data_IF_738242859261
#
_entry.id   IF_738242859261
#
_cell.length_a   1.000
_cell.length_b   1.000
_cell.length_c   1.000
_cell.angle_alpha   90.00
_cell.angle_beta   90.00
_cell.angle_gamma   90.00
#
_symmetry.space_group_name_H-M   'P 1'
#
loop_
_entity.id
_entity.type
_entity.pdbx_description
1 polymer ?
#
# COMPACT_ATOMS: atom_id res chain seq x y z
N UNK A 1 59.04 -6.00 20.61
CA UNK A 1 58.77 -6.70 19.33
C UNK A 1 56.85 -6.31 19.54
N UNK A 2 56.40 -5.52 19.41
CA UNK A 2 56.30 -4.33 18.39
C UNK A 2 54.86 -3.72 19.05
N UNK A 3 54.86 -2.42 18.69
CA UNK A 3 53.70 -1.45 19.28
C UNK A 3 52.58 -1.34 17.83
N UNK A 4 51.54 -1.69 18.20
CA UNK A 4 51.01 -0.81 17.01
C UNK A 4 49.37 -1.49 17.43
N UNK A 5 48.47 -0.82 17.98
CA UNK A 5 46.98 -0.48 17.55
C UNK A 5 46.71 0.66 17.62
N UNK A 6 47.12 1.68 16.64
CA UNK A 6 46.32 2.31 16.65
C UNK A 6 46.88 3.51 15.56
N UNK A 7 45.73 3.67 14.70
CA UNK A 7 45.59 4.68 13.78
C UNK A 7 46.35 3.45 12.32
N UNK A 8 44.83 3.66 11.45
CA UNK A 8 44.76 3.76 10.41
C UNK A 8 43.60 3.92 9.56
N UNK A 9 43.17 5.08 9.34
CA UNK A 9 41.71 5.53 8.54
C UNK A 9 42.59 6.24 7.63
N UNK A 10 42.10 4.93 5.92
CA UNK A 10 42.00 5.95 4.96
C UNK A 10 40.82 5.25 3.90
N UNK A 11 40.03 5.71 3.97
CA UNK A 11 39.42 5.67 2.66
C UNK A 11 39.06 4.69 1.82
N UNK A 12 37.91 3.79 1.50
CA UNK A 12 37.76 3.23 0.67
C UNK A 12 36.79 4.38 -0.09
N UNK A 13 37.09 4.83 -1.29
CA UNK A 13 36.40 5.27 -2.16
C UNK A 13 34.95 4.79 -2.67
N UNK A 14 33.93 4.91 -2.23
CA UNK A 14 32.59 4.43 -2.31
C UNK A 14 32.76 4.79 -4.06
N UNK A 15 32.39 4.07 -4.99
CA UNK A 15 31.98 4.27 -6.43
C UNK A 15 30.68 5.32 -6.60
N UNK A 16 30.67 6.60 -6.87
CA UNK A 16 30.19 7.87 -7.10
C UNK A 16 30.02 7.77 -9.03
N UNK A 17 28.18 7.25 -8.83
CA UNK A 17 27.87 7.74 -10.10
C UNK A 17 27.83 9.34 -10.32
N UNK A 18 28.32 9.71 -11.47
CA UNK A 18 28.12 11.12 -11.68
C UNK A 18 26.66 11.96 -11.69
N UNK A 19 27.06 12.85 -11.41
CA UNK A 19 25.27 13.69 -11.13
C UNK A 19 24.60 13.87 -10.03
N UNK A 20 25.11 13.25 -8.51
CA UNK A 20 24.22 13.99 -7.39
C UNK A 20 24.94 13.85 -6.73
N UNK A 21 25.14 15.45 -5.91
CA UNK A 21 25.83 15.84 -4.78
C UNK A 21 24.82 15.37 -3.68
N UNK A 22 25.70 14.80 -2.87
CA UNK A 22 24.78 14.36 -1.34
C UNK A 22 25.04 13.08 -0.70
N UNK A 23 25.25 12.79 0.53
CA UNK A 23 24.84 10.98 0.45
C UNK A 23 23.17 10.83 0.85
N UNK A 24 23.11 9.65 -0.02
CA UNK A 24 22.18 8.85 -0.52
C UNK A 24 21.26 9.49 1.07
N UNK A 25 20.07 10.14 1.06
CA UNK A 25 19.37 10.19 2.19
C UNK A 25 18.56 9.43 2.15
N UNK A 26 18.94 7.89 3.02
CA UNK A 26 18.17 7.05 3.71
C UNK A 26 16.90 7.93 4.31
N UNK A 27 15.72 8.32 3.97
CA UNK A 27 14.67 9.19 4.50
C UNK A 27 13.97 8.31 4.93
N UNK A 28 14.11 8.53 6.65
CA UNK A 28 13.18 8.03 7.51
C UNK A 28 11.49 7.48 7.26
N UNK A 29 11.17 6.52 7.90
CA UNK A 29 9.87 6.15 7.68
C UNK A 29 8.50 6.79 7.93
N UNK A 30 8.55 8.03 7.23
CA UNK A 30 8.13 9.29 7.63
C UNK A 30 7.36 9.90 6.08
N UNK A 31 7.32 9.39 4.92
CA UNK A 31 6.89 10.30 4.15
C UNK A 31 5.61 10.12 3.84
N UNK A 32 5.02 9.34 4.68
CA UNK A 32 2.55 9.56 4.97
C UNK A 32 2.90 11.06 6.04
N UNK A 33 4.08 10.96 6.39
CA UNK A 33 3.73 12.18 7.07
C UNK A 33 4.20 13.57 6.92
N UNK A 34 4.40 13.77 5.52
CA UNK A 34 4.46 15.01 5.09
C UNK A 34 4.57 15.01 3.48
N UNK A 35 3.49 15.36 2.28
CA UNK A 35 2.60 16.21 2.57
C UNK A 35 1.78 15.80 1.32
N UNK A 36 0.22 15.90 1.98
CA UNK A 36 -0.67 15.70 0.56
C UNK A 36 -1.51 14.38 1.23
N UNK A 37 -1.02 13.19 1.60
CA UNK A 37 -1.70 11.90 2.14
C UNK A 37 -2.98 12.19 2.76
N UNK A 38 -4.07 12.26 2.65
CA UNK A 38 -5.61 12.75 3.46
C UNK A 38 -5.79 14.75 3.31
N UNK A 39 -5.14 15.63 2.44
CA UNK A 39 -5.95 16.63 2.08
C UNK A 39 -7.17 15.93 2.02
N UNK A 40 -8.22 17.28 1.83
CA UNK A 40 -9.47 16.99 1.50
C UNK A 40 -9.16 16.97 -0.35
N UNK A 41 -9.10 15.70 -0.95
CA UNK A 41 -9.62 15.79 -2.57
C UNK A 41 -11.08 16.19 -2.77
N UNK A 42 -11.11 17.78 -3.14
CA UNK A 42 -12.33 18.41 -4.01
C UNK A 42 -12.12 17.67 -4.78
N UNK A 43 -12.93 16.55 -5.00
CA UNK A 43 -13.93 15.96 -6.68
C UNK A 43 -14.30 17.22 -7.30
N UNK A 44 -13.47 17.48 -8.20
CA UNK A 44 -14.63 18.48 -9.17
C UNK A 44 -15.37 17.46 -9.51
N UNK A 45 -17.07 17.40 -9.54
CA UNK A 45 -18.17 16.62 -9.63
C UNK A 45 -18.04 17.27 -11.47
N UNK A 46 -18.16 16.29 -12.14
CA UNK A 46 -18.63 16.89 -13.65
C UNK A 46 -19.43 17.17 -14.04
N UNK A 47 -19.63 18.11 -14.75
CA UNK A 47 -21.44 18.89 -15.02
C UNK A 47 -21.85 17.59 -15.67
N UNK A 48 -23.16 17.50 -14.92
CA UNK A 48 -24.41 16.58 -15.23
C UNK A 48 -24.64 15.44 -14.66
N UNK A 49 -23.68 15.18 -13.57
CA UNK A 49 -23.64 14.09 -12.30
C UNK A 49 -24.54 15.05 -11.38
N UNK A 50 -25.83 14.21 -11.15
CA UNK A 50 -26.48 14.46 -10.01
C UNK A 50 -26.10 14.03 -9.21
N UNK A 51 -25.73 14.94 -7.82
CA UNK A 51 -25.17 13.89 -6.73
C UNK A 51 -25.94 14.66 -5.44
N UNK A 52 -26.97 14.61 -5.53
CA UNK A 52 -28.21 15.33 -4.58
C UNK A 52 -28.47 13.45 -4.34
N UNK A 53 -28.25 12.92 -2.81
CA UNK A 53 -28.88 11.97 -2.39
C UNK A 53 -29.82 12.94 -1.03
N UNK A 54 -30.68 13.41 -1.42
CA UNK A 54 -31.44 13.82 -0.07
C UNK A 54 -32.20 12.79 0.34
N UNK A 55 -31.50 12.34 1.35
CA UNK A 55 -31.94 11.20 2.21
C UNK A 55 -33.41 11.93 3.12
N UNK A 56 -34.10 10.79 3.40
CA UNK A 56 -35.47 11.07 3.75
C UNK A 56 -35.73 11.48 4.68
N UNK A 57 -35.02 11.99 5.43
CA UNK A 57 -34.99 12.44 7.17
C UNK A 57 -34.72 13.91 7.70
N UNK A 58 -34.79 14.58 8.60
CA UNK A 58 -34.26 15.94 9.75
C UNK A 58 -33.28 15.26 10.79
N UNK A 59 -33.20 14.06 10.67
CA UNK A 59 -32.36 13.16 12.27
C UNK A 59 -30.81 13.99 12.00
N UNK A 60 -30.47 14.35 13.23
CA UNK A 60 -29.49 15.13 13.58
C UNK A 60 -27.79 13.80 13.02
N UNK A 61 -28.57 12.24 13.36
CA UNK A 61 -27.22 11.45 12.94
C UNK A 61 -27.01 11.14 11.44
N UNK A 62 -28.19 11.72 10.62
CA UNK A 62 -28.15 11.59 9.44
C UNK A 62 -26.96 12.91 8.48
N UNK A 63 -27.30 14.36 9.05
CA UNK A 63 -26.34 14.89 8.54
C UNK A 63 -25.17 14.92 9.22
N UNK A 64 -24.86 14.71 10.55
CA UNK A 64 -23.35 13.93 11.16
C UNK A 64 -22.96 12.55 10.43
N UNK A 65 -23.63 12.26 9.84
CA UNK A 65 -23.57 10.64 9.02
C UNK A 65 -22.32 10.98 7.48
N UNK A 66 -23.56 11.88 6.75
CA UNK A 66 -22.44 12.32 5.69
C UNK A 66 -21.25 12.90 5.54
N UNK A 67 -20.57 13.39 6.93
CA UNK A 67 -19.09 13.49 7.52
C UNK A 67 -18.63 12.66 7.38
N UNK A 68 -18.94 11.52 7.31
CA UNK A 68 -18.35 10.40 7.94
C UNK A 68 -17.63 9.63 6.91
N UNK A 69 -16.54 9.03 6.50
CA UNK A 69 -15.90 8.16 5.31
C UNK A 69 -16.98 7.33 5.09
N UNK A 70 -17.64 6.90 4.18
CA UNK A 70 -18.59 5.37 3.94
C UNK A 70 -18.50 4.53 3.52
N UNK A 71 -18.63 3.08 3.55
CA UNK A 71 -17.90 2.31 2.88
C UNK A 71 -19.01 1.70 1.95
N UNK A 72 -20.25 2.42 1.70
CA UNK A 72 -21.37 2.09 0.95
C UNK A 72 -20.97 1.96 -1.04
N UNK A 73 -20.18 2.45 -1.24
CA UNK A 73 -19.33 2.79 -2.42
C UNK A 73 -18.58 1.33 -2.99
N UNK A 74 -18.43 0.60 -1.38
CA UNK A 74 -17.97 -0.69 -2.23
C UNK A 74 -19.03 -2.03 -1.97
N UNK A 75 -18.58 -2.42 -3.19
CA UNK A 75 -19.26 -3.50 -3.87
C UNK A 75 -19.74 -4.74 -2.35
N UNK A 76 -20.88 -4.89 -2.20
CA UNK A 76 -20.18 -5.92 -0.48
C UNK A 76 -19.87 -7.23 -1.39
N UNK A 77 -19.93 -7.87 -1.90
CA UNK A 77 -19.31 -9.23 -2.62
C UNK A 77 -17.90 -9.01 -2.23
N UNK A 78 -16.93 -8.02 -2.60
CA UNK A 78 -15.91 -7.73 -2.57
C UNK A 78 -15.31 -7.98 -0.65
N UNK A 79 -16.41 -7.03 -0.24
CA UNK A 79 -15.97 -7.07 1.52
C UNK A 79 -16.03 -8.37 1.94
N UNK A 80 -17.02 -9.34 1.49
CA UNK A 80 -16.91 -10.66 1.78
C UNK A 80 -15.74 -11.76 1.43
N UNK A 81 -15.71 -11.63 0.25
CA UNK A 81 -14.02 -12.32 -0.68
C UNK A 81 -13.30 -11.70 0.32
N UNK A 82 -13.15 -10.39 0.36
CA UNK A 82 -11.84 -10.26 1.68
C UNK A 82 -11.89 -10.67 3.09
N UNK A 83 -13.18 -10.42 3.61
CA UNK A 83 -13.04 -11.32 4.76
C UNK A 83 -12.55 -12.95 5.09
N UNK A 84 -13.68 -13.78 3.51
CA UNK A 84 -12.88 -15.26 3.59
C UNK A 84 -10.61 -14.97 3.56
N UNK A 85 -10.67 -14.54 2.33
CA UNK A 85 -8.65 -14.26 2.16
C UNK A 85 -8.42 -14.27 3.91
N UNK A 86 -8.79 -13.25 4.65
CA UNK A 86 -8.29 -12.87 5.82
C UNK A 86 -8.07 -13.71 6.88
N UNK A 87 -9.28 -14.05 6.72
CA UNK A 87 -10.07 -15.52 7.44
C UNK A 87 -8.65 -16.50 7.15
N UNK A 88 -8.32 -17.04 6.23
CA UNK A 88 -7.84 -18.17 5.96
C UNK A 88 -6.18 -17.67 6.70
N UNK A 89 -5.76 -16.21 6.56
CA UNK A 89 -4.38 -15.67 6.97
C UNK A 89 -4.36 -15.70 8.24
N UNK A 90 -6.05 -15.47 8.95
CA UNK A 90 -5.88 -15.35 10.49
C UNK A 90 -5.63 -17.20 11.08
N UNK A 91 -6.42 -17.70 9.98
CA UNK A 91 -6.11 -19.32 10.75
C UNK A 91 -4.64 -19.86 10.95
N UNK A 92 -3.76 -19.23 9.83
CA UNK A 92 -2.63 -19.92 9.40
C UNK A 92 -1.39 -18.81 10.56
N UNK A 93 -1.45 -17.36 10.83
CA UNK A 93 -0.88 -17.07 11.50
C UNK A 93 -0.73 -15.95 12.58
N UNK A 94 -2.52 -16.26 12.87
CA UNK A 94 -3.29 -15.10 13.74
C UNK A 94 -4.15 -14.14 13.33
N UNK A 95 -5.05 -13.52 14.08
CA UNK A 95 -5.58 -12.26 13.62
C UNK A 95 -4.67 -10.81 13.83
N UNK A 96 -4.64 -10.00 12.72
CA UNK A 96 -3.99 -8.80 12.74
C UNK A 96 -2.43 -8.93 13.22
N UNK A 97 -2.03 -10.11 12.66
CA UNK A 97 0.03 -10.34 13.13
C UNK A 97 0.38 -8.81 12.66
N UNK A 98 0.13 -8.51 11.43
CA UNK A 98 0.64 -7.22 10.75
C UNK A 98 0.73 -6.42 11.85
N UNK A 99 0.00 -5.95 12.62
CA UNK A 99 0.37 -5.40 13.50
C UNK A 99 1.30 -5.21 14.99
N UNK A 100 1.09 -6.94 15.41
CA UNK A 100 2.11 -7.05 16.17
C UNK A 100 3.82 -7.42 15.43
N UNK A 101 3.77 -7.70 14.15
CA UNK A 101 5.00 -8.11 13.41
C UNK A 101 5.19 -6.37 12.77
N UNK A 102 6.53 -6.43 12.08
CA UNK A 102 6.64 -5.62 11.17
C UNK A 102 6.11 -6.60 9.91
N UNK A 103 6.09 -5.99 8.44
CA UNK A 103 5.89 -6.13 7.18
C UNK A 103 6.73 -5.62 6.54
N UNK A 104 7.37 -6.48 5.24
CA UNK A 104 8.41 -6.00 4.05
C UNK A 104 7.00 -5.32 2.73
N UNK A 105 7.09 -4.61 2.35
CA UNK A 105 6.67 -4.36 0.69
C UNK A 105 6.91 -5.10 0.10
N UNK A 106 8.04 -5.51 -0.54
CA UNK A 106 8.12 -6.67 -1.40
C UNK A 106 7.83 -7.99 -1.38
N UNK A 107 7.73 -8.34 -0.21
CA UNK A 107 7.06 -9.74 -0.03
C UNK A 107 5.49 -9.89 -0.11
N UNK A 108 4.99 -8.74 0.25
CA UNK A 108 3.13 -8.48 -0.40
C UNK A 108 3.31 -8.02 -1.42
N UNK A 109 4.06 -7.27 -1.94
CA UNK A 109 4.09 -6.77 -3.82
C UNK A 109 4.21 -8.03 -4.04
N UNK A 110 5.35 -8.95 -4.14
CA UNK A 110 5.20 -10.54 -4.83
C UNK A 110 4.17 -11.63 -4.69
N UNK A 111 3.53 -11.08 -4.47
CA UNK A 111 2.43 -12.47 -3.47
C UNK A 111 0.94 -11.88 -4.23
N UNK A 112 1.14 -10.17 -4.54
CA UNK A 112 -0.11 -9.65 -5.28
C UNK A 112 0.02 -10.22 -6.85
N UNK A 113 1.47 -10.12 -7.06
CA UNK A 113 1.59 -10.28 -8.31
C UNK A 113 1.52 -12.09 -8.83
N UNK A 114 2.16 -12.81 -7.72
CA UNK A 114 1.70 -14.16 -8.06
C UNK A 114 0.18 -14.64 -8.03
N UNK A 115 -1.00 -14.16 -7.32
CA UNK A 115 -2.51 -14.00 -7.81
C UNK A 115 -3.03 -13.29 -8.47
N UNK A 116 -2.21 -11.78 -8.96
CA UNK A 116 -2.67 -11.28 -9.85
C UNK A 116 -2.49 -12.27 -11.44
N UNK A 117 -1.05 -12.74 -11.59
CA UNK A 117 -0.61 -13.78 -12.84
C UNK A 117 -1.90 -14.80 -12.86
N UNK A 118 -1.93 -15.52 -11.58
CA UNK A 118 -2.24 -16.62 -11.70
C UNK A 118 -4.16 -16.32 -12.58
N UNK A 119 -4.88 -15.27 -11.41
CA UNK A 119 -5.98 -14.87 -12.27
C UNK A 119 -6.07 -14.54 -13.61
N UNK A 120 -5.07 -14.15 -14.46
CA UNK A 120 -4.89 -13.80 -15.17
C UNK A 120 -4.77 -14.71 -16.53
N UNK A 121 -4.20 -15.59 -15.69
CA UNK A 121 -3.83 -17.35 -16.66
C UNK A 121 -5.12 -17.62 -16.34
N UNK A 122 -6.47 -17.49 -15.65
CA UNK A 122 -7.92 -18.14 -16.14
C UNK A 122 -8.00 -18.35 -15.02
N UNK A 123 -7.12 -19.18 -13.39
CA UNK A 123 -7.34 -19.60 -12.21
C UNK A 123 -8.26 -18.74 -11.72
N UNK A 124 -9.49 -18.63 -11.04
CA UNK A 124 -10.24 -18.05 -9.63
C UNK A 124 -10.18 -18.42 -8.78
N UNK A 125 -9.62 -19.77 -8.12
CA UNK A 125 -9.75 -19.82 -6.71
C UNK A 125 -8.18 -20.58 -6.80
N UNK A 126 -7.77 -19.99 -5.41
CA UNK A 126 -6.42 -20.68 -4.97
C UNK A 126 -6.23 -21.52 -4.65
N UNK A 127 -5.30 -22.72 -4.83
CA UNK A 127 -5.23 -24.05 -4.49
C UNK A 127 -5.14 -24.39 -2.45
N UNK A 128 -4.11 -23.00 -2.55
CA UNK A 128 -4.34 -23.88 -0.81
C UNK A 128 -5.09 -23.56 -0.30
N UNK A 129 -5.96 -22.85 -0.06
CA UNK A 129 -7.17 -21.77 0.67
C UNK A 129 -8.48 -21.85 -0.05
N UNK A 130 -8.50 -22.03 -1.38
CA UNK A 130 -9.89 -22.48 -2.00
C UNK A 130 -10.29 -20.69 -2.32
N UNK A 131 -9.54 -19.91 -1.97
CA UNK A 131 -10.33 -18.27 -1.31
C UNK A 131 -10.01 -18.03 -2.91
N UNK A 132 -11.06 -16.72 -3.51
CA UNK A 132 -10.53 -16.54 -4.84
C UNK A 132 -9.26 -15.49 -4.96
N UNK A 133 -8.21 -15.66 -6.37
CA UNK A 133 -6.99 -15.19 -6.32
C UNK A 133 -7.01 -12.90 -5.88
N UNK A 134 -7.85 -12.86 -6.80
CA UNK A 134 -8.35 -11.19 -6.21
C UNK A 134 -8.48 -11.11 -4.92
N UNK A 135 -9.57 -11.70 -3.95
CA UNK A 135 -9.37 -11.33 -2.61
C UNK A 135 -8.26 -11.52 -1.94
N UNK A 136 -7.38 -12.87 -2.40
CA UNK A 136 -5.85 -12.54 -1.35
C UNK A 136 -5.18 -11.53 -2.14
N UNK A 137 -5.58 -10.89 -3.23
CA UNK A 137 -4.49 -9.38 -3.69
C UNK A 137 -5.17 -8.18 -3.33
N UNK A 138 -6.69 -8.36 -2.92
CA UNK A 138 -7.14 -7.34 -2.01
C UNK A 138 -6.59 -7.30 -0.51
N UNK A 139 -6.30 -8.35 0.13
CA UNK A 139 -5.75 -8.99 1.50
C UNK A 139 -4.41 -8.51 1.63
N UNK A 140 -3.50 -8.69 0.56
CA UNK A 140 -2.27 -7.81 0.66
C UNK A 140 -1.84 -6.13 0.77
N UNK A 141 -3.09 -5.72 -0.22
CA UNK A 141 -2.86 -4.46 -0.47
C UNK A 141 -3.71 -3.88 0.94
N UNK A 142 -4.93 -4.31 1.42
CA UNK A 142 -5.13 -3.77 2.76
C UNK A 142 -4.28 -4.12 3.93
N UNK A 143 -3.63 -5.02 4.38
CA UNK A 143 -2.34 -5.00 5.19
C UNK A 143 -1.58 -4.31 4.62
N UNK A 144 -0.76 -4.19 3.36
CA UNK A 144 0.06 -2.83 2.95
C UNK A 144 -0.07 -1.50 3.72
N UNK A 145 -1.43 -1.20 3.25
CA UNK A 145 -2.33 0.45 4.00
C UNK A 145 -2.75 0.17 5.31
N UNK A 146 -3.10 -0.82 6.12
CA UNK A 146 -2.76 -0.98 7.70
C UNK A 146 -1.17 -1.02 8.29
N UNK A 147 -0.66 -1.21 7.78
CA UNK A 147 1.19 -0.89 7.91
C UNK A 147 1.79 -0.30 7.70
N UNK A 148 1.05 1.10 6.32
CA UNK A 148 1.93 2.35 6.47
C UNK A 148 1.28 3.22 7.54
N UNK A 149 -0.42 3.25 7.97
CA UNK A 149 -0.66 3.68 8.60
C UNK A 149 -0.42 3.62 10.29
N UNK A 150 -0.08 2.19 10.61
CA UNK A 150 0.48 2.08 11.64
C UNK A 150 2.26 2.05 12.30
N UNK A 151 2.88 2.23 10.99
CA UNK A 151 3.74 2.28 11.09
C UNK A 151 4.55 1.14 11.21
N UNK A 152 4.32 0.05 10.79
CA UNK A 152 4.24 -1.74 11.01
C UNK A 152 5.57 -1.57 9.39
N UNK A 153 5.40 -1.02 8.79
CA UNK A 153 6.05 -1.37 7.75
C UNK A 153 7.67 -1.10 6.84
N UNK A 154 8.47 -2.15 6.79
CA UNK A 154 9.37 -1.99 6.11
C UNK A 154 9.41 -1.63 4.69
N UNK A 155 9.76 -0.57 4.37
CA UNK A 155 9.17 -0.25 3.20
C UNK A 155 10.83 -0.20 2.45
N UNK A 156 10.99 -0.94 1.65
CA UNK A 156 12.11 -1.70 0.90
C UNK A 156 11.98 -1.31 -0.70
N UNK A 157 10.80 -0.56 -1.30
CA UNK A 157 10.62 0.41 -2.34
C UNK A 157 11.89 0.86 -2.90
N UNK A 158 12.15 0.61 -4.02
CA UNK A 158 12.96 1.68 -4.77
C UNK A 158 12.25 2.92 -4.95
N UNK A 159 12.82 4.11 -5.04
CA UNK A 159 12.39 5.12 -5.13
C UNK A 159 12.41 6.01 -6.55
N UNK A 160 13.48 5.28 -7.43
CA UNK A 160 13.59 5.98 -8.95
C UNK A 160 13.08 5.33 -9.82
N UNK A 161 11.52 5.07 -9.73
CA UNK A 161 11.00 4.28 -10.66
C UNK A 161 10.26 5.02 -11.64
N UNK A 162 10.68 4.69 -13.04
CA UNK A 162 10.36 4.86 -14.26
C UNK A 162 9.28 4.48 -14.57
N UNK A 163 8.36 3.68 -13.44
CA UNK A 163 7.12 3.50 -14.67
C UNK A 163 5.79 4.56 -15.02
N UNK A 164 5.70 4.80 -13.88
CA UNK A 164 4.80 6.18 -14.14
C UNK A 164 5.12 6.97 -15.29
N UNK A 165 6.37 7.50 -15.69
CA UNK A 165 6.83 8.58 -16.51
C UNK A 165 6.88 7.65 -18.08
N UNK A 166 7.11 6.01 -17.66
CA UNK A 166 6.82 5.12 -18.86
C UNK A 166 5.24 4.68 -19.52
N UNK A 167 4.92 5.00 -17.95
CA UNK A 167 2.82 4.45 -18.64
C UNK A 167 1.97 6.30 -19.27
N UNK A 168 2.93 7.31 -18.98
CA UNK A 168 2.34 8.84 -19.62
C UNK A 168 2.76 8.71 -20.45
N UNK A 169 3.59 8.45 -21.21
CA UNK A 169 4.63 8.63 -22.39
C UNK A 169 4.00 7.34 -23.40
N UNK A 170 3.40 6.48 -22.84
CA UNK A 170 2.62 5.39 -23.74
C UNK A 170 1.24 5.81 -24.39
N UNK A 171 0.31 6.45 -23.20
CA UNK A 171 -0.75 6.56 -23.23
C UNK A 171 -1.09 8.21 -23.70
N UNK A 172 0.01 8.95 -23.81
CA UNK A 172 -0.12 10.30 -24.13
C UNK A 172 -1.54 11.01 -23.25
N UNK A 173 -1.38 11.03 -22.38
CA UNK A 173 -2.07 11.88 -21.01
C UNK A 173 -1.37 13.29 -20.51
#
# INVERSE_FOLDING_TARGET
MSDKIDRIAETADEPMLPGVEGPIDRAPSTWWKNRDYGQRVILEVPAGVDVQSVLPDDNPKTALGKLKPGTAAIPPVAILELGRAMTNGAVKYGRFNWRDKTITTSVYTDAIDRHLLAFRDGEDLASDSAAHHLAHVMACCAILLDAIHTGNLNDDRRRDGAAAIAIDRFTGS
#
